data_IF_436633147496
#
_entry.id   IF_436633147496
#
_cell.length_a   1.000
_cell.length_b   1.000
_cell.length_c   1.000
_cell.angle_alpha   90.00
_cell.angle_beta   90.00
_cell.angle_gamma   90.00
#
_symmetry.space_group_name_H-M   'P 1'
#
loop_
_entity.id
_entity.type
_entity.pdbx_description
1 polymer ?
#
# COMPACT_ATOMS: atom_id res chain seq x y z
N UNK A 1 -13.99 -19.13 17.59
CA UNK A 1 -13.36 -17.96 18.45
C UNK A 1 -12.34 -16.81 17.56
N UNK A 2 -13.15 -15.88 16.92
CA UNK A 2 -12.16 -14.88 16.07
C UNK A 2 -11.15 -14.44 16.42
N UNK A 3 -9.71 -14.93 16.09
CA UNK A 3 -8.39 -14.53 16.22
C UNK A 3 -8.08 -13.19 15.35
N UNK A 4 -8.98 -12.05 15.34
CA UNK A 4 -9.07 -10.82 14.60
C UNK A 4 -7.61 -9.91 15.24
N UNK A 5 -6.31 -9.67 14.93
CA UNK A 5 -5.22 -8.41 15.85
C UNK A 5 -6.10 -7.38 16.43
N UNK A 6 -6.37 -7.60 17.52
CA UNK A 6 -6.93 -6.46 18.32
C UNK A 6 -6.18 -5.08 17.95
N UNK A 7 -5.28 -4.93 17.11
CA UNK A 7 -4.75 -3.43 16.63
C UNK A 7 -5.29 -3.14 15.97
N UNK A 8 -5.80 -3.41 15.08
CA UNK A 8 -7.08 -3.04 13.82
C UNK A 8 -7.84 -1.91 13.87
N UNK A 9 -7.51 -0.74 13.62
CA UNK A 9 -8.60 0.25 13.70
C UNK A 9 -10.03 0.19 13.57
N UNK A 10 -10.44 -0.67 12.36
CA UNK A 10 -11.81 -1.02 11.79
C UNK A 10 -11.88 -2.69 10.87
N UNK A 11 -12.81 -3.04 11.24
CA UNK A 11 -12.79 -4.53 10.12
C UNK A 11 -12.34 -4.40 8.76
N UNK A 12 -11.32 -5.06 8.66
CA UNK A 12 -11.00 -4.77 7.10
C UNK A 12 -11.93 -5.42 6.10
N UNK A 13 -12.60 -5.96 6.56
CA UNK A 13 -13.80 -6.39 5.27
C UNK A 13 -14.82 -5.18 4.74
N UNK A 14 -15.03 -4.07 5.96
CA UNK A 14 -15.95 -3.13 5.39
C UNK A 14 -15.25 -2.05 4.33
N UNK A 15 -15.25 -2.49 3.63
CA UNK A 15 -14.93 -1.68 2.08
C UNK A 15 -15.28 -0.02 2.18
N UNK A 16 -16.93 0.04 2.95
CA UNK A 16 -17.07 1.35 3.08
C UNK A 16 -16.28 2.46 3.68
N UNK A 17 -16.05 2.11 4.87
CA UNK A 17 -15.02 3.08 5.85
C UNK A 17 -13.84 3.25 4.93
N UNK A 18 -13.38 1.82 4.85
CA UNK A 18 -12.12 2.15 3.79
C UNK A 18 -11.78 2.96 2.96
N UNK A 19 -13.51 3.44 1.80
CA UNK A 19 -13.27 4.03 1.03
C UNK A 19 -13.11 5.49 1.43
N UNK A 20 -14.09 5.82 2.76
CA UNK A 20 -14.22 7.14 3.00
C UNK A 20 -12.65 7.46 3.80
N UNK A 21 -11.78 6.74 4.63
CA UNK A 21 -10.92 6.64 4.71
C UNK A 21 -9.19 7.05 3.99
N UNK A 22 -9.76 6.20 2.79
CA UNK A 22 -8.38 6.49 1.96
C UNK A 22 -8.92 8.15 1.01
N UNK A 23 -9.68 8.65 0.83
CA UNK A 23 -10.10 10.00 0.45
C UNK A 23 -9.65 10.82 1.61
N UNK A 24 -9.31 10.85 2.60
CA UNK A 24 -8.54 11.73 3.37
C UNK A 24 -7.23 11.53 3.65
N UNK A 25 -6.96 10.22 3.45
CA UNK A 25 -5.20 10.24 3.27
C UNK A 25 -5.14 10.93 2.04
N UNK A 26 -5.79 10.60 1.23
CA UNK A 26 -5.06 11.20 -0.29
C UNK A 26 -4.96 12.57 -0.01
N UNK A 27 -5.82 13.31 0.43
CA UNK A 27 -5.80 14.73 0.78
C UNK A 27 -4.24 14.78 1.32
N UNK A 28 -4.26 14.24 2.56
CA UNK A 28 -3.47 13.96 3.57
C UNK A 28 -1.59 14.17 2.76
N UNK A 29 -1.70 12.97 1.95
CA UNK A 29 -0.78 12.91 0.94
C UNK A 29 -0.25 13.77 -0.16
N UNK A 30 -1.03 14.52 -0.49
CA UNK A 30 -1.35 16.00 -1.28
C UNK A 30 -0.34 16.93 -0.62
N UNK A 31 -1.36 17.26 0.60
CA UNK A 31 -0.61 18.46 1.40
C UNK A 31 0.97 17.76 1.21
N UNK A 32 1.37 16.98 2.17
CA UNK A 32 2.76 16.26 2.35
C UNK A 32 3.79 16.84 1.04
N UNK A 33 3.27 16.22 -0.24
CA UNK A 33 3.80 16.16 -1.25
C UNK A 33 4.44 17.95 -1.77
N UNK A 34 3.49 18.38 -1.65
CA UNK A 34 3.74 19.69 -1.94
C UNK A 34 4.40 20.83 -0.66
N UNK A 35 4.02 20.35 0.25
CA UNK A 35 4.56 21.35 1.74
C UNK A 35 5.92 20.66 2.00
N UNK A 36 6.20 19.43 2.04
CA UNK A 36 7.10 18.79 2.61
C UNK A 36 8.27 18.81 1.73
N UNK A 37 7.80 17.70 0.84
CA UNK A 37 8.51 16.84 -0.40
C UNK A 37 9.40 17.92 -1.43
N UNK A 38 8.37 19.50 -1.72
CA UNK A 38 8.57 19.43 -2.63
C UNK A 38 8.39 18.87 -4.46
N UNK A 39 7.24 18.21 -4.12
CA UNK A 39 6.63 17.22 -5.32
C UNK A 39 5.36 18.20 -5.33
N UNK A 40 5.09 18.79 -6.89
CA UNK A 40 3.94 18.60 -7.14
C UNK A 40 3.23 17.53 -7.30
N UNK A 41 1.93 17.82 -6.58
CA UNK A 41 0.91 16.58 -6.26
C UNK A 41 -0.67 17.35 -6.22
N UNK A 42 -1.50 16.56 -6.83
CA UNK A 42 -3.30 16.94 -6.64
C UNK A 42 -3.86 15.40 -6.85
N UNK A 43 -5.32 15.32 -6.16
CA UNK A 43 -5.92 14.75 -6.40
C UNK A 43 -6.57 14.49 -7.98
N UNK A 44 -6.55 13.14 -8.34
CA UNK A 44 -6.88 12.88 -9.89
C UNK A 44 -8.22 13.00 -10.05
N UNK A 45 -8.45 14.44 -10.72
CA UNK A 45 -9.59 14.92 -11.30
C UNK A 45 -11.25 14.12 -12.12
N UNK A 46 -10.61 12.78 -12.38
CA UNK A 46 -11.30 11.97 -13.01
C UNK A 46 -11.98 11.15 -11.96
N UNK A 47 -11.44 10.92 -10.72
CA UNK A 47 -11.99 10.32 -9.44
C UNK A 47 -13.48 10.90 -9.18
N UNK A 48 -13.62 12.21 -9.51
CA UNK A 48 -14.69 12.85 -9.45
C UNK A 48 -16.17 12.25 -9.88
N UNK A 49 -15.87 10.94 -11.58
CA UNK A 49 -16.92 10.66 -11.90
C UNK A 49 -16.52 9.13 -11.94
N UNK A 50 -15.27 8.93 -11.79
CA UNK A 50 -14.95 7.50 -11.86
C UNK A 50 -14.04 6.99 -10.52
N UNK A 51 -15.09 6.30 -9.45
CA UNK A 51 -14.06 6.34 -8.03
C UNK A 51 -13.27 4.83 -8.48
N UNK A 52 -13.51 4.86 -9.44
CA UNK A 52 -11.91 3.43 -9.87
C UNK A 52 -10.80 4.37 -10.59
N UNK A 53 -10.46 5.44 -10.68
CA UNK A 53 -9.84 6.05 -10.98
C UNK A 53 -8.47 6.01 -10.54
N UNK A 54 -6.97 6.47 -10.65
CA UNK A 54 -5.95 6.23 -10.08
C UNK A 54 -6.37 7.47 -8.97
N UNK A 55 -5.35 7.69 -8.04
CA UNK A 55 -5.28 8.08 -6.66
C UNK A 55 -5.03 9.71 -6.88
N UNK A 56 -4.22 10.09 -7.73
CA UNK A 56 -2.93 10.97 -7.89
C UNK A 56 -2.76 11.16 -9.28
N UNK A 57 -2.53 12.42 -9.26
CA UNK A 57 -0.98 12.99 -10.31
C UNK A 57 0.11 13.50 -9.52
N UNK A 58 1.06 13.29 -9.83
CA UNK A 58 2.31 13.41 -8.74
C UNK A 58 3.01 14.21 -10.09
N UNK A 59 3.97 14.83 -9.80
CA UNK A 59 4.68 15.66 -11.10
C UNK A 59 4.21 15.61 -12.34
N UNK A 60 2.98 15.31 -12.42
CA UNK A 60 2.55 15.43 -13.86
C UNK A 60 2.37 14.01 -14.52
N UNK A 61 2.51 12.97 -13.79
CA UNK A 61 1.98 11.52 -14.21
C UNK A 61 0.96 11.15 -13.65
N UNK A 62 0.42 10.38 -13.82
CA UNK A 62 -0.65 9.13 -13.08
C UNK A 62 -0.10 8.52 -12.08
N UNK A 63 -0.84 9.04 -10.81
CA UNK A 63 -0.34 7.64 -10.02
C UNK A 63 -0.86 6.93 -8.66
N UNK A 64 -0.99 6.35 -8.12
CA UNK A 64 -1.54 5.40 -6.67
C UNK A 64 -0.87 5.49 -6.07
N UNK A 65 -1.61 5.57 -4.50
CA UNK A 65 -0.93 5.94 -3.49
C UNK A 65 -1.93 4.49 -2.44
N UNK A 66 -0.57 3.53 -1.93
CA UNK A 66 -1.07 2.74 -1.14
C UNK A 66 -0.31 2.69 0.44
N UNK A 67 -1.37 3.22 1.27
CA UNK A 67 -0.91 3.51 2.73
C UNK A 67 -1.11 2.23 3.69
N UNK A 68 -0.23 1.84 4.01
CA UNK A 68 -0.28 0.39 4.89
C UNK A 68 0.49 1.27 6.45
N UNK A 69 -0.52 0.54 7.56
CA UNK A 69 -0.48 1.27 8.75
C UNK A 69 0.45 -0.34 9.72
N UNK A 70 0.13 -1.78 9.26
CA UNK A 70 0.56 -2.58 10.05
C UNK A 70 1.50 -3.47 9.16
N UNK A 71 2.62 -3.45 9.62
CA UNK A 71 3.40 -4.34 8.97
C UNK A 71 3.05 -5.83 8.43
N UNK A 72 3.66 -6.47 7.35
CA UNK A 72 2.79 -8.13 7.34
C UNK A 72 3.53 -8.58 7.97
N UNK A 73 3.55 -8.45 8.97
CA UNK A 73 3.96 -9.61 10.36
C UNK A 73 4.88 -11.32 10.11
N UNK A 74 3.86 -11.65 8.78
CA UNK A 74 4.01 -13.00 8.44
C UNK A 74 4.85 -13.14 7.24
N UNK A 75 5.21 -11.81 6.76
CA UNK A 75 6.15 -11.82 6.02
C UNK A 75 7.70 -12.57 6.02
N UNK A 76 8.07 -13.06 7.17
CA UNK A 76 9.08 -13.84 7.44
C UNK A 76 9.11 -14.94 7.32
N UNK A 77 7.60 -15.71 6.92
CA UNK A 77 7.51 -17.24 6.04
C UNK A 77 7.82 -16.84 5.20
N UNK A 78 8.21 -15.95 4.65
CA UNK A 78 8.86 -15.88 2.88
C UNK A 78 10.43 -15.35 3.13
N UNK A 79 11.04 -15.82 3.95
CA UNK A 79 12.15 -15.06 4.28
C UNK A 79 12.61 -13.41 3.59
N UNK A 80 11.31 -12.68 4.51
CA UNK A 80 11.51 -11.71 4.69
C UNK A 80 11.69 -10.90 5.57
N UNK A 81 12.14 -9.20 5.84
CA UNK A 81 11.76 -8.55 6.94
C UNK A 81 10.61 -8.13 7.20
N UNK A 82 9.94 -7.80 8.12
CA UNK A 82 8.38 -7.64 8.30
C UNK A 82 8.48 -6.14 8.48
N UNK A 83 9.86 -5.56 8.84
CA UNK A 83 10.14 -4.21 8.94
C UNK A 83 9.75 -3.08 7.08
N UNK A 84 10.54 -4.13 6.63
CA UNK A 84 10.66 -3.70 5.89
C UNK A 84 9.90 -4.15 3.83
N UNK A 85 8.97 -5.50 4.32
CA UNK A 85 7.97 -5.36 3.47
C UNK A 85 6.26 -5.00 3.57
N UNK A 86 5.97 -4.59 2.32
CA UNK A 86 4.82 -4.03 1.69
C UNK A 86 4.22 -5.01 1.38
N UNK A 87 2.61 -5.09 1.00
CA UNK A 87 1.78 -6.10 0.34
C UNK A 87 1.26 -4.85 -0.99
N UNK A 88 1.17 -5.70 -1.91
CA UNK A 88 0.52 -4.97 -3.24
C UNK A 88 -0.37 -6.03 -3.70
N UNK A 89 -1.83 -5.96 -3.38
CA UNK A 89 -2.50 -6.46 -4.27
C UNK A 89 -2.72 -7.42 -5.40
N UNK A 90 -3.03 -8.41 -6.16
CA UNK A 90 -3.18 -8.83 -7.39
C UNK A 90 -3.73 -8.36 -8.02
N UNK A 91 -4.74 -7.85 -7.74
CA UNK A 91 -6.11 -7.45 -8.35
C UNK A 91 -5.58 -5.84 -8.90
N UNK A 92 -4.54 -5.12 -8.21
CA UNK A 92 -4.36 -3.87 -8.44
C UNK A 92 -3.34 -4.20 -9.39
N UNK A 93 -2.23 -4.69 -9.25
CA UNK A 93 -1.70 -5.89 -10.48
C UNK A 93 -2.01 -5.65 -11.71
N UNK A 94 -2.88 -7.20 -11.76
CA UNK A 94 -3.71 -7.09 -12.94
C UNK A 94 -4.05 -5.75 -13.75
N UNK A 95 -5.12 -5.00 -12.77
CA UNK A 95 -5.41 -3.80 -13.17
C UNK A 95 -5.07 -2.91 -14.03
N UNK A 96 -3.42 -2.64 -13.07
CA UNK A 96 -2.68 -1.38 -13.91
C UNK A 96 -1.73 -2.22 -15.20
N UNK A 97 -1.57 -3.56 -15.01
CA UNK A 97 -1.03 -4.01 -15.95
C UNK A 97 -1.74 -3.77 -17.44
N UNK A 98 -3.32 -3.90 -17.41
CA UNK A 98 -3.86 -3.79 -18.70
C UNK A 98 -4.40 -2.17 -18.72
N UNK A 99 -4.53 -1.60 -17.89
CA UNK A 99 -5.26 -0.14 -17.73
C UNK A 99 -3.92 0.74 -18.12
N UNK A 100 -3.24 0.93 -16.53
CA UNK A 100 -2.12 1.93 -16.52
C UNK A 100 -0.83 1.35 -16.48
N UNK A 101 -0.28 1.01 -17.57
CA UNK A 101 1.30 0.15 -17.04
C UNK A 101 1.78 1.32 -17.15
N UNK A 102 2.16 2.61 -17.37
CA UNK A 102 2.83 3.60 -17.30
C UNK A 102 2.43 4.91 -15.70
N UNK A 103 1.64 4.04 -15.04
CA UNK A 103 1.28 4.87 -13.55
C UNK A 103 2.75 4.61 -12.26
N UNK A 104 2.89 5.66 -11.94
CA UNK A 104 3.89 5.47 -10.57
C UNK A 104 2.86 5.34 -9.41
N UNK A 105 4.03 4.11 -8.71
CA UNK A 105 3.04 3.65 -7.36
C UNK A 105 3.34 4.50 -5.92
N UNK A 106 3.09 5.03 -5.13
CA UNK A 106 3.60 5.57 -3.93
C UNK A 106 2.79 4.58 -3.10
N UNK A 107 3.74 4.15 -1.93
CA UNK A 107 3.72 3.62 -0.79
C UNK A 107 3.36 4.18 0.23
N UNK A 108 3.09 4.68 1.41
CA UNK A 108 2.92 5.63 2.56
C UNK A 108 2.70 4.52 3.45
N UNK A 109 4.17 4.56 4.39
CA UNK A 109 4.16 3.62 5.65
C UNK A 109 4.28 4.25 6.47
N UNK A 110 3.62 3.62 7.86
CA UNK A 110 3.55 4.65 9.46
C UNK A 110 2.85 3.18 10.24
N UNK A 111 4.32 2.62 10.54
CA UNK A 111 3.81 1.26 11.32
C UNK A 111 3.16 2.07 12.99
N UNK A 112 1.84 1.71 12.95
CA UNK A 112 1.21 2.23 14.35
C UNK A 112 1.57 0.54 14.95
N UNK A 113 1.18 -0.10 14.68
CA UNK A 113 1.14 -1.36 15.92
C UNK A 113 2.56 -2.33 14.92
N UNK A 114 3.64 -2.38 16.20
CA UNK A 114 4.95 -2.63 16.04
C UNK A 114 5.26 -4.31 16.35
N UNK A 115 3.59 -4.92 17.35
CA UNK A 115 4.05 -6.03 17.92
C UNK A 115 2.77 -6.41 17.50
N UNK A 116 3.17 -8.23 16.97
CA UNK A 116 1.67 -8.88 16.69
C UNK A 116 2.32 -10.24 17.43
N UNK A 117 1.21 -11.37 17.52
CA UNK A 117 1.27 -12.95 18.06
C UNK A 117 2.71 -13.86 17.09
N UNK A 118 2.43 -12.84 15.71
CA UNK A 118 3.84 -13.50 14.91
C UNK A 118 5.39 -12.64 15.39
N UNK A 119 5.50 -11.58 15.81
CA UNK A 119 6.71 -10.95 15.90
C UNK A 119 6.79 -9.43 16.15
N UNK A 120 7.74 -9.17 16.25
CA UNK A 120 7.94 -7.77 16.76
C UNK A 120 8.93 -6.94 15.48
N UNK A 121 8.60 -5.40 14.94
CA UNK A 121 8.98 -4.94 14.41
C UNK A 121 9.71 -3.35 14.60
N UNK A 122 10.78 -2.91 14.53
CA UNK A 122 11.07 -1.71 15.14
C UNK A 122 10.48 -0.69 14.43
N UNK A 123 9.95 0.69 14.60
CA UNK A 123 9.29 1.93 13.75
C UNK A 123 10.01 2.38 12.60
N UNK A 124 9.27 2.11 11.73
CA UNK A 124 9.34 2.70 10.53
C UNK A 124 7.89 3.73 9.96
N UNK A 125 8.32 4.92 9.55
CA UNK A 125 7.36 5.79 8.56
C UNK A 125 7.90 6.08 7.22
N UNK A 126 7.46 6.30 6.14
CA UNK A 126 7.97 6.92 5.08
C UNK A 126 7.39 6.63 3.76
N UNK A 127 7.60 7.46 2.54
CA UNK A 127 7.11 7.54 1.42
C UNK A 127 7.91 6.79 0.68
N UNK A 128 7.52 5.84 -0.27
CA UNK A 128 8.18 5.36 -0.84
C UNK A 128 7.66 5.43 -2.35
N UNK A 129 8.71 5.85 -3.56
CA UNK A 129 7.76 5.28 -5.08
C UNK A 129 8.81 4.45 -5.83
N UNK A 130 7.86 3.99 -7.18
CA UNK A 130 8.37 3.49 -8.21
C UNK A 130 7.50 3.58 -9.40
N UNK A 131 8.55 3.54 -10.56
CA UNK A 131 7.28 2.84 -11.90
C UNK A 131 6.08 2.02 -11.90
N UNK A 132 5.06 1.50 -11.82
CA UNK A 132 4.59 0.30 -12.27
C UNK A 132 5.27 -0.67 -12.79
N UNK A 133 6.04 -0.39 -14.31
CA UNK A 133 6.61 -1.20 -14.91
C UNK A 133 7.90 -1.87 -13.94
N UNK A 134 8.66 -1.18 -13.06
CA UNK A 134 9.65 -1.84 -12.18
C UNK A 134 9.03 -2.52 -11.17
N UNK A 135 7.77 -2.05 -10.24
CA UNK A 135 6.80 -3.04 -9.34
C UNK A 135 6.83 -4.21 -10.01
N UNK A 136 6.32 -4.54 -11.68
CA UNK A 136 5.92 -5.53 -12.36
C UNK A 136 7.03 -6.56 -12.35
N UNK A 137 8.31 -5.81 -12.79
CA UNK A 137 8.80 -6.75 -13.50
C UNK A 137 9.61 -7.46 -11.89
N UNK A 138 9.77 -6.93 -10.58
CA UNK A 138 9.59 -7.05 -9.02
C UNK A 138 8.76 -8.63 -9.32
N UNK A 139 7.51 -8.91 -9.55
CA UNK A 139 6.56 -9.78 -9.39
C UNK A 139 7.00 -10.82 -10.52
N UNK A 140 7.19 -10.27 -11.50
CA UNK A 140 7.34 -11.25 -12.70
C UNK A 140 8.75 -11.86 -12.39
N UNK A 141 9.80 -11.37 -11.73
CA UNK A 141 10.87 -12.31 -11.33
C UNK A 141 10.83 -12.85 -10.44
N UNK A 142 9.58 -13.17 -9.39
CA UNK A 142 9.27 -14.37 -8.34
C UNK A 142 8.95 -13.58 -7.08
N UNK A 143 8.57 -12.36 -6.98
CA UNK A 143 8.53 -11.90 -5.82
C UNK A 143 7.15 -12.53 -5.27
N UNK A 144 6.90 -13.14 -4.01
CA UNK A 144 6.52 -13.98 -3.06
C UNK A 144 4.79 -13.82 -3.13
N UNK A 145 3.91 -14.59 -3.32
CA UNK A 145 2.30 -13.80 -3.13
C UNK A 145 1.92 -14.86 -1.78
N UNK A 146 1.52 -14.20 -1.18
CA UNK A 146 0.44 -14.13 0.02
C UNK A 146 -1.33 -14.32 -0.02
N UNK A 147 -2.01 -15.88 -0.13
CA UNK A 147 -3.04 -16.04 -0.44
C UNK A 147 -4.20 -16.08 1.26
N UNK A 148 -5.12 -15.43 1.01
CA UNK A 148 -5.71 -15.37 2.04
C UNK A 148 -6.47 -16.22 2.11
N UNK A 149 -6.45 -16.89 3.67
CA UNK A 149 -7.44 -17.86 3.18
C UNK A 149 -9.13 -17.78 3.80
N UNK A 150 -9.64 -16.42 4.35
CA UNK A 150 -10.97 -15.99 4.76
C UNK A 150 -11.59 -15.68 3.59
N UNK A 151 -11.30 -15.52 2.24
CA UNK A 151 -11.32 -14.64 0.92
C UNK A 151 -11.44 -15.74 0.39
N UNK A 152 -11.69 -16.47 0.25
CA UNK A 152 -12.00 -18.25 -0.98
C UNK A 152 -13.12 -17.79 -2.08
N UNK A 153 -14.11 -17.47 -1.08
CA UNK A 153 -15.50 -17.19 -1.65
C UNK A 153 -16.27 -15.64 -1.68
N UNK A 154 -15.33 -14.78 -1.24
CA UNK A 154 -15.35 -13.64 -1.17
C UNK A 154 -16.54 -13.13 -2.59
N UNK A 155 -17.04 -13.01 -2.80
CA UNK A 155 -18.29 -11.61 -3.51
C UNK A 155 -18.10 -10.28 -3.40
N UNK A 156 -17.42 -9.94 -2.52
CA UNK A 156 -17.69 -8.46 -2.51
C UNK A 156 -16.20 -7.61 -3.08
N UNK A 157 -15.69 -8.76 -3.49
CA UNK A 157 -14.17 -7.88 -4.35
C UNK A 157 -13.46 -7.25 -3.37
N UNK A 158 -13.22 -8.10 -2.21
CA UNK A 158 -11.43 -7.62 -1.41
C UNK A 158 -10.30 -8.46 -2.06
N UNK A 159 -9.34 -8.28 -1.81
CA UNK A 159 -8.16 -8.75 -2.81
C UNK A 159 -8.15 -10.20 -2.20
N UNK A 160 -8.19 -11.36 -2.91
CA UNK A 160 -7.45 -12.86 -2.34
C UNK A 160 -6.62 -13.10 -2.29
N UNK A 161 -5.09 -12.12 -2.77
CA UNK A 161 -3.75 -12.57 -2.17
C UNK A 161 -3.29 -10.78 -3.06
N UNK A 162 -2.09 -10.86 -2.26
CA UNK A 162 -1.15 -10.12 -2.15
C UNK A 162 0.53 -10.49 -2.87
N UNK A 163 1.37 -9.98 -3.14
CA UNK A 163 2.60 -10.02 -2.93
C UNK A 163 3.43 -9.14 -2.13
N UNK A 164 4.67 -9.92 -1.77
CA UNK A 164 5.16 -9.13 -0.59
C UNK A 164 6.56 -8.70 -1.95
N UNK A 165 6.90 -7.26 -1.35
CA UNK A 165 8.02 -6.20 -1.47
C UNK A 165 8.56 -5.99 -0.86
N UNK A 166 9.67 -5.71 -0.93
CA UNK A 166 10.79 -5.10 -0.32
C UNK A 166 10.60 -3.68 -0.77
N UNK A 167 10.68 -2.50 0.39
CA UNK A 167 10.93 -1.07 0.84
C UNK A 167 12.50 -0.93 0.05
N UNK A 168 13.38 -1.67 -0.27
CA UNK A 168 14.84 -1.79 -0.35
C UNK A 168 15.06 -1.58 -2.08
N UNK A 169 14.09 -2.07 -2.51
CA UNK A 169 13.55 -1.61 -4.19
C UNK A 169 13.25 -0.58 -4.97
N UNK A 170 12.81 0.58 -3.82
CA UNK A 170 11.84 1.69 -4.07
C UNK A 170 12.47 2.72 -3.78
N UNK A 171 12.58 4.07 -4.35
CA UNK A 171 13.19 5.30 -4.07
C UNK A 171 12.50 6.02 -3.26
N UNK A 172 13.64 6.52 -2.30
CA UNK A 172 12.88 6.64 -0.93
C UNK A 172 12.85 8.50 -0.99
N UNK A 173 11.58 8.58 -0.89
CA UNK A 173 11.18 10.20 -0.95
C UNK A 173 11.27 10.74 0.54
N UNK A 174 10.87 9.76 1.63
CA UNK A 174 11.30 10.47 3.12
C UNK A 174 11.28 8.71 4.07
N UNK A 175 12.38 8.93 4.93
CA UNK A 175 12.25 7.81 5.91
C UNK A 175 12.75 8.13 7.21
N UNK A 176 11.96 7.86 8.36
CA UNK A 176 12.00 7.75 9.57
C UNK A 176 11.70 6.76 10.33
N UNK A 177 12.95 6.61 11.55
CA UNK A 177 13.20 5.22 11.92
C UNK A 177 12.78 5.33 13.59
N UNK A 178 12.16 6.68 14.00
CA UNK A 178 11.41 6.80 15.51
C UNK A 178 10.07 7.66 15.06
N UNK A 179 9.52 7.54 16.60
CA UNK A 179 8.05 8.28 16.40
C UNK A 179 8.72 10.11 17.03
N UNK A 180 8.40 10.84 16.33
CA UNK A 180 8.25 11.99 16.96
C UNK A 180 7.94 12.19 18.75
#
# INVERSE_FOLDING_TARGET
>A
MNNRNDGIIHDTEDKGWWCHHGLKLERSFVALCNTHLNLPAWENPEKRDNPYAPDLIVAGRVADLKVQNTPFFVSSRYDMDPRRTVTFNRKDYERYSELYPDIDIYFWVDWTQTESKYGRVDYLAGIYSLPFVTLAGLIESGAPEHHYIHRRDDTQGNAKSSFLLSLDAFAVLLEKDRRL
#
